data_IF_541271350043
#
_entry.id   IF_541271350043
#
_cell.length_a   1.000
_cell.length_b   1.000
_cell.length_c   1.000
_cell.angle_alpha   90.00
_cell.angle_beta   90.00
_cell.angle_gamma   90.00
#
_symmetry.space_group_name_H-M   'P 1'
#
loop_
_entity.id
_entity.type
_entity.pdbx_description
1 polymer ?
#
# COMPACT_ATOMS: atom_id res chain seq x y z
N UNK A 1 27.36 -5.41 -4.16
CA UNK A 1 26.28 -6.16 -4.31
C UNK A 1 25.00 -5.38 -4.47
N UNK A 2 23.85 -6.28 -5.43
CA UNK A 2 22.73 -5.28 -5.78
C UNK A 2 21.76 -5.25 -4.72
N UNK A 3 21.69 -4.12 -4.53
CA UNK A 3 20.55 -3.48 -3.10
C UNK A 3 18.94 -3.41 -3.82
N UNK A 4 19.18 -4.57 -2.58
CA UNK A 4 17.07 -4.90 -2.74
C UNK A 4 16.35 -3.52 -3.25
N UNK A 5 15.65 -3.17 -4.19
CA UNK A 5 14.69 -2.47 -4.53
C UNK A 5 13.49 -2.44 -3.81
N UNK A 6 13.79 -1.71 -2.70
CA UNK A 6 12.38 -1.70 -1.71
C UNK A 6 11.03 -1.53 -2.17
N UNK A 7 11.09 -0.75 -2.94
CA UNK A 7 10.00 0.45 -3.53
C UNK A 7 9.29 -0.91 -4.58
N UNK A 8 10.44 -2.10 -5.61
CA UNK A 8 9.23 -2.74 -6.28
C UNK A 8 8.76 -3.67 -5.37
N UNK A 9 9.39 -4.14 -3.94
CA UNK A 9 8.51 -4.95 -3.10
C UNK A 9 7.67 -4.59 -2.72
N UNK A 10 7.32 -3.75 -2.16
CA UNK A 10 6.40 -2.97 -1.34
C UNK A 10 5.51 -2.90 -2.95
N UNK A 11 5.54 -2.79 -4.12
CA UNK A 11 4.27 -2.47 -5.14
C UNK A 11 3.50 -4.41 -5.16
N UNK A 12 4.73 -4.95 -5.27
CA UNK A 12 4.60 -6.27 -5.34
C UNK A 12 3.04 -7.28 -3.84
N UNK A 13 4.01 -6.51 -3.00
CA UNK A 13 3.00 -6.72 -1.81
C UNK A 13 1.26 -6.35 -1.21
N UNK A 14 1.48 -4.47 -2.39
CA UNK A 14 0.27 -4.11 -2.05
C UNK A 14 -0.44 -4.44 -3.43
N UNK A 15 0.12 -4.90 -4.24
CA UNK A 15 -1.09 -5.31 -5.59
C UNK A 15 -1.27 -6.78 -5.20
N UNK A 16 -0.61 -8.07 -4.19
CA UNK A 16 -1.20 -9.65 -3.11
C UNK A 16 -2.31 -8.94 -2.25
N UNK A 17 -2.12 -7.75 -1.46
CA UNK A 17 -3.30 -7.84 -0.32
C UNK A 17 -4.58 -6.86 -1.17
N UNK A 18 -3.97 -6.27 -2.18
CA UNK A 18 -5.36 -5.17 -2.91
C UNK A 18 -5.92 -6.63 -3.62
N UNK A 19 -5.44 -7.43 -3.94
CA UNK A 19 -6.03 -8.91 -5.04
C UNK A 19 -7.03 -9.37 -3.95
N UNK A 20 -7.14 -9.21 -2.52
CA UNK A 20 -8.35 -9.82 -1.92
C UNK A 20 -9.21 -8.52 -0.41
N UNK A 21 -8.43 -7.57 -0.91
CA UNK A 21 -9.23 -6.61 -0.30
C UNK A 21 -9.26 -5.42 -1.25
N UNK A 22 -10.40 -5.16 -1.72
CA UNK A 22 -10.56 -4.09 -1.81
C UNK A 22 -12.04 -3.14 -0.97
N UNK A 23 -11.77 -2.08 -1.61
CA UNK A 23 -12.76 -0.88 -0.59
C UNK A 23 -14.34 -0.92 -1.07
N UNK A 24 -15.43 -0.68 -0.75
CA UNK A 24 -16.57 -0.45 -1.37
C UNK A 24 -17.48 0.92 -0.64
N UNK A 25 -18.13 1.53 -0.90
CA UNK A 25 -18.59 2.49 -0.71
C UNK A 25 -18.80 2.32 0.66
N UNK A 26 -19.29 1.45 1.27
CA UNK A 26 -20.01 0.86 2.58
C UNK A 26 -19.01 0.51 3.75
N UNK A 27 -17.70 0.17 2.82
CA UNK A 27 -16.12 -0.31 3.73
C UNK A 27 -15.46 -0.06 3.24
N UNK A 28 -14.82 1.72 3.42
CA UNK A 28 -13.70 1.85 2.10
C UNK A 28 -12.24 1.08 2.68
N UNK A 29 -11.45 1.20 2.03
CA UNK A 29 -10.39 0.53 2.32
C UNK A 29 -9.06 1.71 2.47
N UNK A 30 -8.30 1.38 3.53
CA UNK A 30 -7.25 2.66 3.84
C UNK A 30 -6.39 2.52 3.36
N UNK A 31 -5.61 3.25 2.65
CA UNK A 31 -4.01 3.38 2.10
C UNK A 31 -3.51 3.79 2.84
N UNK A 32 -2.01 3.25 3.31
CA UNK A 32 -0.60 4.01 4.02
C UNK A 32 0.44 4.35 2.61
N UNK A 33 1.31 5.43 2.90
CA UNK A 33 1.84 5.48 2.67
C UNK A 33 3.01 6.20 3.78
N UNK A 34 4.23 5.35 4.22
CA UNK A 34 5.51 5.83 5.20
C UNK A 34 6.72 5.87 4.50
N UNK A 35 7.49 7.50 4.67
CA UNK A 35 8.38 7.87 4.33
C UNK A 35 9.36 7.41 5.42
N UNK A 36 10.37 7.89 5.93
CA UNK A 36 11.74 8.24 6.35
C UNK A 36 10.88 9.24 7.96
N UNK A 37 10.14 10.06 7.24
CA UNK A 37 9.60 11.30 7.99
C UNK A 37 8.72 11.00 8.28
N UNK A 38 7.78 10.99 7.80
CA UNK A 38 5.92 11.09 7.75
C UNK A 38 5.37 10.03 7.21
N UNK A 39 4.16 9.58 7.67
CA UNK A 39 3.30 8.85 7.42
C UNK A 39 1.76 9.39 6.51
N UNK A 40 1.48 8.99 5.79
CA UNK A 40 0.16 9.69 4.93
C UNK A 40 -0.70 8.32 5.07
N UNK A 41 -1.87 9.34 5.25
CA UNK A 41 -3.38 7.54 5.13
C UNK A 41 -4.19 8.31 4.09
N UNK A 42 -5.16 7.58 3.08
CA UNK A 42 -6.32 7.97 2.75
C UNK A 42 -7.29 7.08 2.97
N UNK A 43 -8.24 7.26 2.78
CA UNK A 43 -9.23 6.47 2.76
C UNK A 43 -9.87 6.46 1.12
N UNK A 44 -10.25 5.18 0.54
CA UNK A 44 -10.10 4.91 -0.97
C UNK A 44 -11.68 3.85 -0.80
N UNK A 45 -12.73 4.43 -1.55
CA UNK A 45 -13.65 3.27 -2.11
C UNK A 45 -13.29 2.36 -3.04
#
# INVERSE_FOLDING_TARGET
>A
MKTINKKELRIKRRRRVRAKVSGTSDRPRLSIFMSSTSIYAQIID
#
